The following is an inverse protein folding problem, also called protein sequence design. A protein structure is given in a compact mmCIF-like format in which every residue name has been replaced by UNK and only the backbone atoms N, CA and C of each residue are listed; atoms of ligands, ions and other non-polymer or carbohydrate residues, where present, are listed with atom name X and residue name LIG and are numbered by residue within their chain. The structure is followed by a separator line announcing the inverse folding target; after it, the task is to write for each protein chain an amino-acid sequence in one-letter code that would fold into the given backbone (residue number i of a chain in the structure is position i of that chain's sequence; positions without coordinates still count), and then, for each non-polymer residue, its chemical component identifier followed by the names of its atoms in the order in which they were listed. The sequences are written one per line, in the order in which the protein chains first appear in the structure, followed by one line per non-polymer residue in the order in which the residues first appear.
data_IF_569890923544
#
_entry.id   IF_569890923544
#
_cell.length_a   1.000
_cell.length_b   1.000
_cell.length_c   1.000
_cell.angle_alpha   90.00
_cell.angle_beta   90.00
_cell.angle_gamma   90.00
#
_symmetry.space_group_name_H-M   'P 1'
#
loop_
_entity.id
_entity.type
_entity.pdbx_description
1 polymer ?
#
# COMPACT_ATOMS: atom_id res chain seq x y z
N UNK A 1 -18.76 -14.33 -10.56
CA UNK A 1 -19.23 -14.05 -9.23
C UNK A 1 -18.11 -13.70 -8.43
N UNK A 2 -17.96 -12.66 -7.59
CA UNK A 2 -16.69 -12.54 -7.09
C UNK A 2 -16.54 -13.39 -5.52
N UNK A 3 -15.46 -14.03 -5.20
CA UNK A 3 -15.51 -14.64 -3.80
C UNK A 3 -15.60 -14.22 -2.51
N UNK A 4 -16.20 -12.80 -2.32
CA UNK A 4 -16.30 -12.06 -1.38
C UNK A 4 -14.88 -12.27 -0.42
N UNK A 5 -13.79 -11.36 -0.82
CA UNK A 5 -12.62 -11.21 -0.37
C UNK A 5 -12.77 -10.57 0.50
N UNK A 6 -12.28 -11.36 2.13
CA UNK A 6 -11.52 -10.03 3.01
C UNK A 6 -10.24 -9.79 3.26
N UNK A 7 -10.01 -8.46 2.72
CA UNK A 7 -8.21 -7.81 2.28
C UNK A 7 -8.06 -7.12 3.94
N UNK A 8 -7.05 -7.39 4.15
CA UNK A 8 -6.03 -6.72 5.28
C UNK A 8 -5.22 -5.97 4.45
N UNK A 9 -4.97 -4.77 4.62
CA UNK A 9 -3.93 -3.79 4.17
C UNK A 9 -3.10 -3.04 5.34
N UNK A 10 -1.69 -3.77 5.32
CA UNK A 10 -0.47 -3.26 6.68
C UNK A 10 0.26 -2.41 6.35
N UNK A 11 0.22 -0.91 6.27
CA UNK A 11 1.25 -0.28 6.31
C UNK A 11 1.72 0.82 7.16
N UNK A 12 3.57 0.75 7.35
CA UNK A 12 4.25 1.44 8.45
C UNK A 12 3.53 2.51 8.52
N UNK A 13 3.15 3.63 7.76
CA UNK A 13 2.73 4.72 7.72
C UNK A 13 1.80 5.30 7.15
N UNK A 14 0.46 6.08 7.26
CA UNK A 14 -0.68 6.03 6.97
C UNK A 14 -0.80 6.59 5.36
N UNK A 15 0.40 7.17 4.66
CA UNK A 15 0.58 7.31 3.28
C UNK A 15 1.01 5.77 2.39
N UNK A 16 1.63 5.63 3.33
CA UNK A 16 1.93 3.29 2.33
C UNK A 16 0.89 2.86 1.32
N UNK A 17 -0.27 3.36 2.29
CA UNK A 17 -1.65 2.76 1.56
C UNK A 17 -1.35 3.25 -0.06
N UNK A 18 -1.51 4.41 -0.11
CA UNK A 18 -1.21 4.87 -1.65
C UNK A 18 -0.51 4.30 -2.32
N UNK A 19 0.76 2.85 -2.41
CA UNK A 19 1.17 2.21 -2.60
C UNK A 19 0.51 1.17 -3.61
N UNK A 20 -0.92 1.18 -3.05
CA UNK A 20 -1.60 -0.18 -3.90
C UNK A 20 -3.42 0.48 -3.97
N UNK A 21 -3.31 1.43 -3.55
CA UNK A 21 -4.99 1.74 -3.13
C UNK A 21 -5.79 1.85 -4.39
N UNK A 22 -5.14 1.87 -5.73
CA UNK A 22 -6.42 1.22 -7.30
C UNK A 22 -6.38 -0.43 -6.70
N UNK A 23 -5.49 -1.50 -6.21
CA UNK A 23 -6.21 -1.95 -6.21
C UNK A 23 -7.11 -2.67 -5.03
N UNK A 24 -6.72 -2.10 -4.16
CA UNK A 24 -7.73 -2.26 -3.05
C UNK A 24 -9.82 -1.27 -3.30
N UNK A 25 -9.20 0.04 -4.08
CA UNK A 25 -10.70 0.33 -4.77
C UNK A 25 -11.24 -0.82 -5.40
N UNK A 26 -10.58 -1.08 -6.23
CA UNK A 26 -11.51 -2.01 -7.10
C UNK A 26 -11.95 -3.71 -6.26
N UNK A 27 -10.93 -3.88 -5.81
CA UNK A 27 -11.61 -4.76 -4.90
C UNK A 27 -13.27 -4.36 -3.66
N UNK A 28 -12.80 -3.12 -3.20
CA UNK A 28 -14.27 -2.51 -2.40
C UNK A 28 -15.45 -2.34 -3.36
N UNK A 29 -14.84 -1.87 -4.64
CA UNK A 29 -15.95 -1.95 -5.64
C UNK A 29 -16.96 -3.04 -6.34
N UNK A 30 -16.36 -4.36 -6.24
CA UNK A 30 -16.18 -5.36 -6.39
C UNK A 30 -17.31 -6.06 -5.37
N UNK A 31 -17.44 -5.30 -3.78
CA UNK A 31 -18.22 -5.37 -2.73
C UNK A 31 -16.90 -6.53 -1.73
N UNK A 32 -15.61 -6.59 -2.20
CA UNK A 32 -15.03 -7.18 -1.47
C UNK A 32 -14.75 -6.39 -0.09
N UNK A 33 -14.32 -6.95 1.70
CA UNK A 33 -14.47 -6.34 2.13
C UNK A 33 -12.71 -6.22 2.71
N UNK A 34 -12.27 -4.54 2.86
CA UNK A 34 -10.99 -4.04 2.89
C UNK A 34 -10.71 -3.67 4.31
N UNK A 35 -10.28 -3.71 5.27
CA UNK A 35 -9.47 -3.25 6.44
C UNK A 35 -8.54 -2.74 6.06
N UNK A 36 -8.10 -1.34 6.34
CA UNK A 36 -6.57 -0.59 6.30
C UNK A 36 -6.02 -0.99 7.87
N UNK A 37 -4.80 -0.55 7.47
CA UNK A 37 -3.99 -0.81 9.25
C UNK A 37 -2.89 0.81 9.21
N UNK A 38 -2.68 0.96 9.83
CA UNK A 38 -1.58 1.82 9.64
C UNK A 38 -0.77 1.35 11.01
N UNK A 39 0.51 1.26 11.11
CA UNK A 39 1.06 0.72 12.57
C UNK A 39 1.05 2.09 13.41
N UNK A 40 1.78 3.22 12.40
CA UNK A 40 2.09 4.33 13.40
C UNK A 40 1.30 5.13 13.06
N UNK A 41 1.63 6.78 13.84
CA UNK A 41 0.98 8.00 12.93
C UNK A 41 1.75 8.55 12.42
N UNK A 42 2.64 8.15 11.93
CA UNK A 42 3.57 9.04 11.19
C UNK A 42 4.09 10.29 11.59
N UNK A 43 3.96 10.81 13.05
CA UNK A 43 4.18 11.78 13.57
C UNK A 43 5.87 12.56 13.24
N UNK A 44 6.53 11.17 12.96
CA UNK A 44 8.30 11.70 12.52
C UNK A 44 8.46 11.42 10.98
N UNK A 45 7.50 11.60 10.01
CA UNK A 45 7.83 11.05 8.64
C UNK A 45 7.20 12.15 7.99
N UNK A 46 8.09 12.77 6.61
CA UNK A 46 7.53 13.96 5.85
C UNK A 46 6.85 15.05 6.50
N UNK A 47 7.36 16.10 7.48
CA UNK A 47 6.25 17.09 7.84
C UNK A 47 7.37 18.23 7.22
N UNK A 48 7.29 18.61 6.00
CA UNK A 48 7.60 19.11 4.78
C UNK A 48 7.68 20.53 5.59
N UNK A 49 6.51 21.00 6.15
CA UNK A 49 6.52 22.44 6.10
C UNK A 49 7.28 22.48 7.73
N UNK A 50 7.56 21.78 8.47
CA UNK A 50 8.54 22.06 9.43
C UNK A 50 9.49 22.27 9.11
N UNK A 51 10.08 20.88 7.56
CA UNK A 51 11.36 21.53 7.42
C UNK A 51 11.67 22.59 6.54
N UNK A 52 10.58 22.96 5.89
CA UNK A 52 11.08 24.13 5.29
C UNK A 52 11.02 25.47 6.42
N UNK A 53 10.42 25.67 7.19
CA UNK A 53 10.71 26.74 8.19
C UNK A 53 12.09 26.73 9.22
N UNK A 54 12.45 25.51 9.33
CA UNK A 54 13.72 25.21 9.94
C UNK A 54 14.81 25.42 8.73
N UNK A 55 14.63 25.68 7.36
CA UNK A 55 15.79 26.05 6.95
C UNK A 55 16.02 27.36 6.54
N UNK A 56 14.51 28.13 6.72
CA UNK A 56 14.43 29.55 7.35
C UNK A 56 15.51 29.97 8.28
N UNK A 57 16.42 31.62 8.65
CA UNK A 57 16.40 31.85 9.47
C UNK A 57 16.07 32.13 10.70
N UNK A 58 16.77 31.68 11.99
CA UNK A 58 15.62 31.52 13.06
C UNK A 58 14.91 32.97 13.50
N UNK A 59 15.34 34.27 13.05
CA UNK A 59 14.09 35.73 13.26
C UNK A 59 12.91 35.59 12.05
N UNK A 60 12.78 34.06 11.02
CA UNK A 60 11.81 34.60 9.79
C UNK A 60 10.94 33.30 10.21
N UNK A 61 11.28 32.22 10.91
CA UNK A 61 10.51 31.03 11.13
C UNK A 61 8.42 31.50 12.28
N UNK A 62 7.67 30.95 11.45
CA UNK A 62 6.83 30.64 12.02
C UNK A 62 6.79 30.02 13.41
N UNK A 63 6.28 30.91 14.23
CA UNK A 63 6.38 29.80 15.59
C UNK A 63 5.08 29.26 15.38
N UNK A 64 4.12 28.89 14.92
CA UNK A 64 3.20 27.91 14.68
C UNK A 64 3.33 26.53 14.30
N UNK A 65 4.10 26.71 13.22
CA UNK A 65 4.66 25.50 12.22
C UNK A 65 5.95 25.19 13.52
N UNK A 66 6.60 25.54 13.75
CA UNK A 66 7.82 24.89 15.29
C UNK A 66 7.49 24.35 16.29
N UNK A 67 6.11 25.07 16.90
CA UNK A 67 5.85 24.33 17.90
C UNK A 67 4.30 23.68 18.03
N UNK A 68 4.42 23.27 16.42
CA UNK A 68 3.16 22.11 16.49
C UNK A 68 3.66 21.02 16.84
N UNK A 69 2.73 20.21 17.75
CA UNK A 69 2.78 18.97 18.51
C UNK A 69 2.89 18.08 18.06
N UNK A 70 3.24 17.00 18.27
CA UNK A 70 3.50 15.43 17.54
C UNK A 70 1.63 15.04 17.25
N UNK A 71 1.33 14.88 18.61
CA UNK A 71 0.33 14.37 18.37
C UNK A 71 -1.17 15.41 17.62
N UNK A 72 -0.59 16.72 17.07
CA UNK A 72 -1.58 17.38 16.28
C UNK A 72 -1.94 17.03 14.90
N UNK A 73 0.06 16.74 14.56
CA UNK A 73 0.39 16.34 13.42
C UNK A 73 0.10 15.00 13.16
N UNK A 74 -0.26 14.04 14.02
CA UNK A 74 -0.36 12.39 13.73
C UNK A 74 -1.92 13.20 13.20
N UNK A 75 -2.76 13.55 14.19
CA UNK A 75 -4.14 13.83 14.04
C UNK A 75 -4.20 14.00 12.13
N UNK A 76 -3.55 14.89 11.86
CA UNK A 76 -3.82 15.73 9.80
C UNK A 76 -3.45 14.49 9.62
N UNK A 77 -2.16 13.91 9.74
CA UNK A 77 -1.74 12.28 8.62
C UNK A 77 -3.35 11.25 8.99
N UNK A 78 -3.78 10.97 10.02
CA UNK A 78 -4.73 9.79 10.19
C UNK A 78 -5.97 10.26 9.36
N UNK A 79 -6.74 11.89 9.58
CA UNK A 79 -7.33 12.24 8.49
C UNK A 79 -6.83 12.29 7.16
N UNK A 80 -5.76 12.48 6.97
CA UNK A 80 -5.60 12.56 5.62
C UNK A 80 -5.64 11.00 4.99
N UNK A 81 -5.21 9.59 5.73
CA UNK A 81 -5.83 7.76 5.19
C UNK A 81 -7.12 7.96 5.42
N UNK A 82 -7.73 8.52 5.94
CA UNK A 82 -9.30 8.01 5.89
C UNK A 82 -10.20 9.00 4.87
N UNK A 83 -9.49 10.40 4.39
CA UNK A 83 -10.02 10.64 3.23
C UNK A 83 -9.67 9.90 2.34
N UNK A 84 -8.36 9.52 2.23
CA UNK A 84 -7.86 8.49 1.03
C UNK A 84 -8.52 7.75 0.70
N UNK A 85 -8.92 6.83 2.27
CA UNK A 85 -9.81 5.69 1.94
C UNK A 85 -10.96 5.86 1.65
N UNK A 86 -11.57 7.01 1.80
CA UNK A 86 -13.00 7.34 1.61
C UNK A 86 -13.40 7.40 0.03
N UNK A 87 -11.94 7.78 -0.67
CA UNK A 87 -12.48 7.77 -2.23
C UNK A 87 -12.75 6.78 -2.98
N UNK A 88 -12.34 5.55 -2.60
CA UNK A 88 -12.11 4.20 -2.75
C UNK A 88 -13.70 3.48 -2.27
N UNK A 89 -14.26 3.75 -1.25
CA UNK A 89 -15.36 3.64 -0.33
C UNK A 89 -15.06 2.65 0.77
N UNK A 90 -13.63 2.85 0.86
CA UNK A 90 -13.05 1.91 2.17
C UNK A 90 -13.52 3.03 3.90
N UNK A 91 -14.05 1.39 4.61
CA UNK A 91 -14.58 2.97 5.47
C UNK A 91 -14.04 2.07 6.86
N UNK A 92 -13.43 1.14 6.94
CA UNK A 92 -12.66 0.00 8.05
C UNK A 92 -11.21 0.92 8.03
N UNK A 93 -10.66 1.82 8.57
CA UNK A 93 -9.34 2.15 8.74
C UNK A 93 -9.16 2.23 10.14
N UNK A 94 -7.96 1.82 10.35
CA UNK A 94 -7.01 1.93 11.89
C UNK A 94 -5.75 2.30 11.76
N UNK A 95 -5.08 2.68 13.05
CA UNK A 95 -4.36 3.25 13.58
C UNK A 95 -3.61 2.63 14.50
N UNK A 96 -3.19 2.28 14.82
CA UNK A 96 -2.61 1.41 15.94
C UNK A 96 -1.49 1.97 16.99
N UNK A 97 -0.82 3.18 16.27
CA UNK A 97 -0.69 4.09 16.94
C UNK A 97 0.61 4.12 17.42
N UNK A 98 1.67 2.94 17.39
CA UNK A 98 3.18 2.76 17.82
C UNK A 98 4.07 3.70 17.29
N UNK A 99 4.80 4.49 18.20
CA UNK A 99 5.57 5.55 18.01
C UNK A 99 6.54 5.05 17.14
N UNK A 100 7.15 6.48 15.88
CA UNK A 100 8.45 6.23 15.64
C UNK A 100 9.87 7.00 16.10
N UNK A 101 11.02 6.27 16.13
CA UNK A 101 11.36 5.17 14.74
C UNK A 101 10.43 3.83 15.45
N UNK A 102 9.44 2.92 14.59
CA UNK A 102 9.05 1.67 14.70
C UNK A 102 10.00 0.73 14.69
N UNK A 103 10.22 0.20 15.90
CA UNK A 103 10.85 -1.12 15.82
C UNK A 103 10.39 -2.30 16.99
N UNK A 104 10.07 -3.87 16.35
CA UNK A 104 9.25 -4.91 17.07
C UNK A 104 9.71 -5.11 18.29
N UNK A 105 11.34 -5.02 18.44
CA UNK A 105 11.88 -5.01 19.49
C UNK A 105 11.94 -4.50 20.79
N UNK A 106 11.11 -2.87 20.53
CA UNK A 106 11.03 -1.82 21.26
C UNK A 106 9.63 -1.77 21.80
N UNK A 107 8.46 -2.35 20.70
CA UNK A 107 7.17 -2.51 20.71
C UNK A 107 6.73 -3.92 20.42
N UNK A 108 6.80 -5.21 21.50
CA UNK A 108 7.01 -6.25 20.84
C UNK A 108 5.70 -6.64 21.16
N UNK A 109 4.28 -5.78 21.82
CA UNK A 109 2.98 -6.43 21.86
C UNK A 109 2.36 -5.83 20.76
N UNK A 110 3.08 -4.89 19.59
CA UNK A 110 2.30 -4.88 18.07
C UNK A 110 2.12 -5.66 17.36
N UNK A 111 2.80 -6.82 17.87
CA UNK A 111 2.76 -8.07 17.23
C UNK A 111 1.15 -8.80 17.60
N UNK A 112 0.73 -8.51 19.06
CA UNK A 112 -0.79 -9.08 19.46
C UNK A 112 -1.08 -8.00 19.25
N UNK A 113 -1.14 -6.90 18.95
CA UNK A 113 -2.40 -6.11 18.39
C UNK A 113 -2.82 -6.07 17.12
N UNK A 114 -1.99 -6.23 16.07
CA UNK A 114 -2.19 -6.70 14.64
C UNK A 114 -2.98 -8.05 14.60
N UNK A 115 -2.28 -9.13 15.33
CA UNK A 115 -2.70 -10.55 15.56
C UNK A 115 -4.44 -10.61 16.11
N UNK A 116 -4.84 -9.34 16.97
CA UNK A 116 -6.01 -9.10 16.91
C UNK A 116 -7.05 -8.91 15.82
N UNK A 117 -6.52 -7.70 15.57
CA UNK A 117 -6.69 -7.29 14.07
C UNK A 117 -7.02 -8.48 12.90
N UNK A 118 -6.35 -9.55 12.79
CA UNK A 118 -6.61 -10.47 12.11
C UNK A 118 -7.41 -11.17 12.81
N UNK A 119 -7.41 -11.59 13.38
CA UNK A 119 -8.51 -12.73 14.28
C UNK A 119 -9.53 -12.06 14.12
N UNK A 120 -9.66 -10.83 14.45
CA UNK A 120 -11.44 -10.19 14.28
C UNK A 120 -11.81 -9.78 12.74
N UNK A 121 -11.08 -9.65 11.99
CA UNK A 121 -11.07 -9.82 10.40
C UNK A 121 -11.18 -10.63 9.87
N UNK A 122 -10.62 -11.80 9.91
CA UNK A 122 -9.99 -12.87 9.36
C UNK A 122 -10.09 -12.69 7.94
N UNK A 123 -8.70 -12.52 7.71
CA UNK A 123 -8.60 -11.72 6.12
C UNK A 123 -8.07 -12.99 5.71
N UNK A 124 -8.64 -13.50 4.22
CA UNK A 124 -8.15 -14.38 2.98
C UNK A 124 -6.81 -13.68 2.34
N UNK A 125 -6.50 -12.45 2.30
CA UNK A 125 -5.92 -12.02 1.50
C UNK A 125 -4.59 -10.84 2.46
N UNK A 126 -3.80 -10.51 2.95
CA UNK A 126 -2.96 -9.76 3.46
C UNK A 126 -1.79 -9.14 2.59
N UNK A 127 -1.50 -7.43 2.49
CA UNK A 127 -0.74 -7.06 1.73
C UNK A 127 -0.12 -6.21 2.75
N UNK A 128 1.14 -6.08 2.97
CA UNK A 128 1.96 -5.73 3.96
C UNK A 128 3.62 -5.05 3.45
N UNK A 129 4.18 -4.41 4.21
CA UNK A 129 5.35 -4.12 3.55
C UNK A 129 6.56 -5.52 3.30
N UNK A 130 7.12 -5.33 2.56
CA UNK A 130 8.14 -6.14 1.93
C UNK A 130 9.25 -6.06 2.92
N UNK A 131 9.65 -7.62 3.56
CA UNK A 131 10.98 -8.05 4.41
C UNK A 131 12.31 -7.80 3.30
N UNK A 132 12.25 -7.26 2.04
CA UNK A 132 13.03 -7.36 1.26
C UNK A 132 13.67 -6.32 0.91
N UNK A 133 13.33 -5.13 1.42
CA UNK A 133 13.92 -4.05 0.84
C UNK A 133 15.02 -3.49 0.93
N UNK A 134 15.71 -4.48 1.97
CA UNK A 134 17.59 -4.29 2.55
C UNK A 134 18.38 -5.14 0.99
N UNK A 135 17.72 -5.67 0.40
CA UNK A 135 18.37 -6.89 -0.17
C UNK A 135 18.61 -6.87 -1.50
N UNK A 136 17.80 -5.42 -2.19
CA UNK A 136 17.17 -5.49 -3.50
C UNK A 136 18.57 -4.40 -4.39
N UNK A 137 18.61 -5.18 -5.56
CA UNK A 137 19.70 -4.87 -6.56
C UNK A 137 21.06 -4.00 -5.78
N UNK A 138 21.60 -5.00 -5.01
CA UNK A 138 23.11 -5.32 -4.68
C UNK A 138 22.69 -3.83 -3.51
N UNK A 139 22.12 -3.17 -3.18
CA UNK A 139 22.80 -2.59 -2.05
C UNK A 139 22.71 -2.89 -0.49
N UNK A 140 23.98 -2.32 0.07
CA UNK A 140 24.20 -2.65 1.17
C UNK A 140 22.97 -2.67 1.86
N UNK A 141 22.63 -3.23 3.15
CA UNK A 141 21.87 -3.65 4.11
C UNK A 141 21.53 -2.35 5.07
N UNK A 142 20.32 -1.56 4.85
CA UNK A 142 19.90 -0.35 5.27
C UNK A 142 19.72 -0.24 6.31
N UNK A 143 20.10 0.52 7.58
CA UNK A 143 19.82 0.31 8.95
C UNK A 143 18.02 -0.01 8.75
N UNK A 144 17.63 -0.79 9.44
CA UNK A 144 16.00 -1.49 9.61
C UNK A 144 15.41 0.06 9.65
N UNK A 145 14.28 -0.33 8.81
CA UNK A 145 13.35 1.43 9.55
C UNK A 145 11.90 0.56 9.54
N UNK A 146 11.03 1.65 9.27
CA UNK A 146 9.66 1.15 10.09
C UNK A 146 9.11 0.47 8.86
N UNK A 147 9.30 0.02 7.51
CA UNK A 147 8.87 -0.66 6.74
C UNK A 147 9.15 -1.96 7.00
N UNK A 148 10.45 -2.06 6.84
CA UNK A 148 10.85 -3.36 7.16
C UNK A 148 10.26 -4.35 8.69
N UNK A 149 10.18 -3.60 9.32
CA UNK A 149 9.89 -3.85 10.70
C UNK A 149 8.87 -3.70 11.17
N UNK A 150 7.49 -3.38 10.50
CA UNK A 150 6.16 -3.73 10.08
C UNK A 150 5.82 -4.85 9.10
N UNK A 151 6.87 -5.18 8.40
CA UNK A 151 6.91 -6.41 7.41
C UNK A 151 6.98 -7.54 8.29
N UNK A 152 8.13 -7.74 8.88
CA UNK A 152 8.71 -8.65 9.83
C UNK A 152 7.08 -9.04 11.01
N UNK A 153 7.19 -7.90 11.90
CA UNK A 153 5.85 -7.78 12.73
C UNK A 153 5.03 -8.75 12.18
N UNK A 154 4.13 -8.25 10.65
CA UNK A 154 3.04 -8.72 10.20
C UNK A 154 3.54 -10.18 10.07
N UNK A 155 4.21 -10.61 9.66
CA UNK A 155 4.80 -12.39 9.36
C UNK A 155 4.33 -12.76 10.45
N UNK A 156 5.08 -12.59 11.79
CA UNK A 156 4.75 -12.93 13.29
C UNK A 156 3.56 -12.93 13.40
N UNK A 157 2.81 -11.76 13.28
CA UNK A 157 1.18 -11.93 13.87
C UNK A 157 0.13 -12.30 13.21
N UNK A 158 0.65 -13.29 11.53
CA UNK A 158 -0.08 -13.81 10.69
C UNK A 158 0.15 -15.74 11.79
N UNK A 159 1.55 -15.45 11.61
CA UNK A 159 2.03 -16.86 12.20
C UNK A 159 1.28 -17.08 13.91
N UNK A 160 1.24 -16.29 14.44
CA UNK A 160 0.63 -16.48 15.60
C UNK A 160 -0.85 -16.36 15.68
N UNK A 161 -1.70 -15.95 14.74
CA UNK A 161 -2.93 -15.92 14.35
C UNK A 161 -3.24 -17.25 14.14
N UNK A 162 -1.92 -18.05 13.15
CA UNK A 162 -3.06 -19.28 12.49
C UNK A 162 -2.38 -20.76 13.44
N UNK A 163 -1.73 -20.22 14.66
CA UNK A 163 -1.30 -21.27 15.76
C UNK A 163 -2.42 -21.09 17.01
N UNK A 164 -2.95 -22.14 17.18
CA UNK A 164 -3.63 -22.57 18.64
C UNK A 164 -3.13 -22.32 19.78
N UNK A 165 -2.82 -21.51 20.97
CA UNK A 165 -2.19 -21.49 22.40
C UNK A 165 -3.61 -21.40 22.94
N UNK A 166 -2.62 -22.25 24.46
CA UNK A 166 -3.62 -22.70 25.31
C UNK A 166 -4.06 -21.23 25.77
N UNK A 167 -5.38 -21.65 26.02
CA UNK A 167 -6.50 -19.96 26.34
C UNK A 167 -7.32 -19.51 25.31
N UNK A 168 -6.89 -19.76 24.32
CA UNK A 168 -7.55 -19.36 23.20
C UNK A 168 -9.51 -19.73 23.15
N UNK A 169 -10.02 -19.12 22.96
CA UNK A 169 -11.50 -19.61 22.50
C UNK A 169 -12.09 -19.11 21.42
N UNK A 170 -11.45 -18.50 20.20
CA UNK A 170 -11.41 -18.23 18.77
C UNK A 170 -10.60 -19.62 18.09
N UNK A 171 -11.04 -20.11 16.61
CA UNK A 171 -10.64 -21.09 16.06
C UNK A 171 -9.73 -19.81 15.36
N UNK A 172 -8.15 -20.70 14.88
CA UNK A 172 -6.95 -20.08 14.24
C UNK A 172 -7.47 -19.97 13.11
N UNK A 173 -6.85 -18.52 12.76
CA UNK A 173 -6.84 -18.17 11.66
C UNK A 173 -5.06 -18.27 10.44
N UNK A 174 -5.74 -18.89 9.44
CA UNK A 174 -4.62 -18.46 8.10
C UNK A 174 -4.86 -17.58 6.99
N UNK A 175 -4.43 -17.12 6.89
CA UNK A 175 -4.37 -16.17 5.73
C UNK A 175 -3.41 -16.82 4.37
N UNK A 176 -4.60 -16.75 3.60
CA UNK A 176 -4.22 -17.84 2.37
C UNK A 176 -3.31 -16.73 1.24
N UNK A 177 -2.87 -15.94 1.66
CA UNK A 177 -2.03 -14.92 0.61
C UNK A 177 -1.56 -13.55 0.74
N UNK A 178 -0.35 -13.51 0.68
CA UNK A 178 0.14 -12.34 1.39
C UNK A 178 0.95 -11.62 0.04
N UNK A 179 1.13 -10.67 -0.28
CA UNK A 179 1.31 -9.79 -1.17
C UNK A 179 1.81 -8.68 -0.53
N UNK A 180 3.31 -8.64 -1.67
CA UNK A 180 4.43 -7.20 -1.41
C UNK A 180 3.87 -6.24 -2.69
N UNK A 181 4.09 -4.87 -1.96
CA UNK A 181 3.82 -3.90 -3.12
C UNK A 181 4.81 -3.63 -3.80
N UNK A 182 4.55 -3.44 -5.29
CA UNK A 182 5.55 -2.88 -6.25
C UNK A 182 6.83 -1.88 -5.83
N UNK A 183 6.59 -0.76 -5.01
CA UNK A 183 7.82 -0.05 -4.76
C UNK A 183 8.62 -0.52 -4.38
N UNK A 184 8.63 -1.64 -3.90
CA UNK A 184 9.63 -2.11 -3.20
C UNK A 184 10.72 -2.61 -4.21
N UNK A 185 10.22 -2.94 -5.12
CA UNK A 185 11.11 -4.35 -6.53
C UNK A 185 10.95 -3.89 -7.85
N UNK A 186 11.53 -4.13 -8.18
CA UNK A 186 12.00 -4.21 -9.68
C UNK A 186 10.71 -4.18 -10.41
N UNK A 187 10.21 -3.79 -11.73
CA UNK A 187 9.17 -4.57 -12.97
C UNK A 187 9.63 -5.85 -12.65
N UNK A 188 10.66 -6.32 -13.60
CA UNK A 188 11.20 -7.89 -13.70
C UNK A 188 10.92 -8.98 -12.40
N UNK A 189 10.16 -8.44 -11.27
CA UNK A 189 9.80 -9.01 -10.23
C UNK A 189 9.27 -9.36 -9.71
N UNK A 190 8.08 -8.80 -10.39
CA UNK A 190 6.90 -9.00 -10.40
C UNK A 190 6.21 -10.49 -10.64
N UNK A 191 4.98 -10.77 -9.63
CA UNK A 191 4.58 -11.59 -9.98
C UNK A 191 3.06 -11.46 -10.88
N UNK A 192 2.95 -10.49 -10.64
CA UNK A 192 1.61 -9.77 -11.36
C UNK A 192 1.50 -8.42 -11.20
N UNK A 193 0.71 -7.99 -12.26
CA UNK A 193 0.60 -6.14 -12.44
C UNK A 193 -0.85 -6.03 -11.98
N UNK A 194 -1.54 -5.96 -11.60
CA UNK A 194 -2.86 -5.03 -11.39
C UNK A 194 -3.40 -4.05 -12.72
N UNK A 195 -4.09 -4.35 -13.61
CA UNK A 195 -4.17 -2.85 -14.12
C UNK A 195 -5.15 -2.08 -13.43
N UNK A 196 -4.84 -1.02 -13.23
CA UNK A 196 -5.89 0.06 -12.37
C UNK A 196 -5.85 1.48 -13.61
N UNK A 197 -5.94 1.33 -15.19
CA UNK A 197 -6.02 2.35 -16.06
C UNK A 197 -7.40 3.05 -15.95
N UNK A 198 -8.74 2.38 -15.61
CA UNK A 198 -9.93 3.30 -14.93
C UNK A 198 -9.96 3.58 -13.40
N UNK A 199 -8.48 3.62 -12.94
CA UNK A 199 -8.47 3.63 -11.72
C UNK A 199 -8.11 5.26 -11.19
N UNK A 200 -7.08 5.69 -12.28
CA UNK A 200 -5.69 6.49 -12.39
C UNK A 200 -6.37 7.91 -11.22
N UNK A 201 -7.66 8.12 -12.04
CA UNK A 201 -7.52 9.53 -12.30
C UNK A 201 -8.12 9.75 -9.90
N UNK A 202 -8.67 8.51 -9.69
CA UNK A 202 -8.87 8.14 -8.10
C UNK A 202 -7.60 8.29 -7.63
N UNK A 203 -6.94 7.41 -8.02
CA UNK A 203 -5.12 7.63 -7.19
C UNK A 203 -4.65 8.92 -6.91
N UNK A 204 -4.58 9.72 -8.42
CA UNK A 204 -4.15 10.84 -8.25
C UNK A 204 -5.01 11.99 -7.29
N UNK A 205 -6.66 12.28 -7.38
CA UNK A 205 -7.45 12.26 -5.80
C UNK A 205 -6.52 11.48 -4.73
N UNK A 206 -6.28 10.57 -4.24
CA UNK A 206 -6.59 9.98 -2.77
C UNK A 206 -4.42 10.41 -2.83
N UNK A 207 -3.56 10.69 -3.88
CA UNK A 207 -2.34 11.01 -3.29
C UNK A 207 -2.37 12.75 -2.85
N UNK A 208 -3.28 13.22 -3.90
CA UNK A 208 -3.99 15.29 -3.03
C UNK A 208 -4.06 15.18 -2.15
N UNK A 209 -4.32 13.85 -0.88
CA UNK A 209 -5.01 14.13 0.80
C UNK A 209 -3.68 13.75 1.24
N UNK A 210 -2.51 13.74 0.97
CA UNK A 210 -1.66 14.00 1.67
C UNK A 210 -0.58 15.07 1.54
N UNK A 211 -1.50 16.74 1.97
CA UNK A 211 -0.71 17.98 2.15
C UNK A 211 0.38 17.73 2.83
N UNK A 212 0.06 17.40 4.19
CA UNK A 212 1.13 17.85 5.09
C UNK A 212 2.52 17.20 4.47
N UNK A 213 2.50 16.09 3.28
CA UNK A 213 3.84 15.88 3.17
C UNK A 213 3.82 16.41 1.57
N UNK A 214 3.59 17.54 1.47
CA UNK A 214 3.69 18.84 0.09
C UNK A 214 3.04 17.67 -1.02
N UNK A 215 2.71 17.03 -0.95
CA UNK A 215 1.38 16.56 -2.18
C UNK A 215 0.44 17.42 -2.19
N UNK A 216 0.79 18.27 -3.57
CA UNK A 216 -0.52 18.97 -4.69
C UNK A 216 -0.39 18.59 -6.13
N UNK A 217 -1.31 19.17 -6.33
CA UNK A 217 -2.40 18.62 -7.74
C UNK A 217 -1.25 18.09 -8.86
N UNK A 218 -0.11 19.07 -8.98
CA UNK A 218 0.76 18.84 -10.28
C UNK A 218 1.46 17.94 -9.48
N UNK A 219 2.32 18.16 -8.44
CA UNK A 219 2.95 17.01 -8.26
C UNK A 219 2.31 15.68 -8.06
N UNK A 220 0.93 15.28 -7.49
CA UNK A 220 0.57 13.98 -7.11
C UNK A 220 0.05 13.28 -8.86
N UNK A 221 -0.31 14.11 -9.63
CA UNK A 221 -0.58 13.71 -10.72
C UNK A 221 0.62 13.23 -11.54
N UNK A 222 1.70 14.38 -11.76
CA UNK A 222 3.19 13.74 -12.42
C UNK A 222 3.78 12.73 -11.61
N UNK A 223 4.19 12.35 -10.14
CA UNK A 223 4.15 11.29 -9.60
C UNK A 223 3.14 9.72 -10.30
N UNK A 224 1.83 10.08 -9.65
CA UNK A 224 1.34 8.73 -10.16
C UNK A 224 1.07 8.72 -11.98
N UNK A 225 1.49 9.57 -13.02
CA UNK A 225 1.96 9.53 -14.33
C UNK A 225 3.18 8.37 -14.41
N UNK A 226 4.08 9.19 -13.72
CA UNK A 226 5.64 8.21 -13.95
C UNK A 226 5.72 6.62 -12.92
N UNK A 227 5.34 6.56 -12.38
CA UNK A 227 5.05 5.69 -11.39
C UNK A 227 4.51 4.51 -11.79
N UNK A 228 3.20 4.82 -12.01
CA UNK A 228 2.07 4.02 -12.31
C UNK A 228 2.09 3.22 -13.56
N UNK A 229 2.29 5.01 -14.49
CA UNK A 229 3.05 4.35 -16.02
C UNK A 229 3.73 3.42 -16.17
N UNK A 230 4.68 3.72 -15.38
CA UNK A 230 6.06 2.57 -15.59
C UNK A 230 5.64 1.33 -15.47
N UNK A 231 5.23 0.67 -14.32
CA UNK A 231 4.56 -0.61 -13.75
C UNK A 231 3.07 -0.69 -15.37
N UNK A 232 2.57 0.13 -15.36
CA UNK A 232 1.29 -0.21 -16.29
C UNK A 232 2.38 -0.10 -17.46
N UNK A 233 3.18 0.04 -18.25
CA UNK A 233 3.66 -0.16 -19.46
C UNK A 233 4.58 -1.36 -19.87
N UNK A 234 5.32 -1.87 -18.28
CA UNK A 234 5.78 -3.35 -18.34
C UNK A 234 5.41 -4.08 -18.71
N UNK A 235 3.80 -4.14 -17.92
CA UNK A 235 2.62 -5.04 -17.73
C UNK A 235 1.82 -4.43 -19.25
N UNK A 236 1.77 -3.60 -20.12
CA UNK A 236 0.67 -3.69 -21.43
C UNK A 236 -0.18 -3.20 -21.08
N UNK A 237 -0.17 -1.97 -19.89
CA UNK A 237 -1.34 -1.45 -19.58
C UNK A 237 -1.33 0.06 -19.53
N UNK A 238 -1.75 1.18 -19.52
CA UNK A 238 -1.73 2.39 -19.31
C UNK A 238 -1.07 2.76 -17.79
N UNK A 239 -1.85 2.07 -16.75
CA UNK A 239 -1.51 2.40 -14.98
C UNK A 239 -1.51 1.13 -14.58
N UNK A 240 -0.72 0.82 -14.16
CA UNK A 240 -0.35 -0.72 -13.12
C UNK A 240 -0.07 -0.40 -11.75
N UNK A 241 -0.46 -1.27 -10.69
CA UNK A 241 0.19 -1.35 -9.57
C UNK A 241 0.72 -3.11 -9.50
N UNK A 242 2.42 -2.96 -9.33
CA UNK A 242 2.70 -4.41 -9.24
C UNK A 242 2.67 -5.04 -7.76
N UNK A 243 3.15 -6.11 -8.00
CA UNK A 243 2.88 -7.09 -6.60
C UNK A 243 4.00 -8.74 -6.53
N UNK A 244 4.24 -8.46 -5.51
CA UNK A 244 5.53 -9.89 -5.45
C UNK A 244 4.33 -10.79 -4.55
N UNK A 245 4.41 -12.03 -4.52
CA UNK A 245 3.88 -12.83 -3.75
C UNK A 245 4.74 -13.89 -2.53
N UNK A 246 4.94 -13.36 -1.46
CA UNK A 246 4.90 -14.24 -0.42
C UNK A 246 5.67 -15.47 -0.64
N UNK A 247 4.97 -16.33 -1.35
CA UNK A 247 4.66 -17.82 -1.39
C UNK A 247 4.53 -17.91 -2.77
N UNK A 248 5.30 -19.32 -3.65
CA UNK A 248 4.08 -20.10 -4.70
C UNK A 248 2.99 -20.43 -4.80
N UNK A 249 1.84 -20.17 -4.94
CA UNK A 249 0.70 -20.46 -5.00
C UNK A 249 0.76 -22.12 -5.49
N UNK A 250 -0.08 -22.93 -4.81
CA UNK A 250 -0.51 -23.94 -5.10
C UNK A 250 -1.66 -24.00 -6.47
N UNK A 251 -1.46 -24.55 -7.63
CA UNK A 251 -2.50 -24.54 -8.40
C UNK A 251 -2.96 -25.92 -8.81
N UNK A 252 -3.94 -26.44 -9.23
CA UNK A 252 -4.42 -27.86 -8.94
C UNK A 252 -4.06 -28.12 -11.28
N UNK A 253 -3.55 -27.15 -11.68
CA UNK A 253 -3.30 -26.96 -13.69
C UNK A 253 -2.43 -25.54 -13.09
N UNK A 254 -1.93 -25.75 -14.58
CA UNK A 254 -1.45 -24.48 -15.26
C UNK A 254 -2.81 -23.48 -15.78
N UNK A 255 -2.92 -22.12 -15.09
CA UNK A 255 -3.86 -21.25 -15.45
C UNK A 255 -3.46 -20.12 -16.52
N UNK A 256 -3.96 -19.58 -17.41
CA UNK A 256 -3.68 -18.31 -17.96
C UNK A 256 -4.74 -17.07 -17.54
N UNK A 257 -4.69 -16.29 -16.62
CA UNK A 257 -5.29 -15.30 -16.84
C UNK A 257 -6.59 -14.84 -18.41
N UNK A 258 -7.42 -14.46 -18.14
CA UNK A 258 -8.58 -14.41 -19.51
C UNK A 258 -7.97 -12.86 -20.05
N UNK A 259 -7.56 -11.98 -19.51
CA UNK A 259 -6.54 -10.82 -19.52
C UNK A 259 -5.72 -11.09 -20.44
N UNK A 260 -4.90 -11.80 -19.97
CA UNK A 260 -3.93 -12.64 -20.96
C UNK A 260 -4.26 -13.02 -22.23
N UNK A 261 -5.13 -14.08 -22.35
CA UNK A 261 -5.54 -14.37 -23.33
C UNK A 261 -6.14 -13.61 -24.33
N UNK A 262 -7.07 -12.30 -24.18
CA UNK A 262 -7.22 -11.74 -24.74
C UNK A 262 -6.24 -11.06 -25.21
N UNK A 263 -4.77 -9.88 -24.78
CA UNK A 263 -4.16 -9.95 -25.00
C UNK A 263 -2.93 -10.66 -25.88
N UNK A 264 -3.26 -12.13 -26.27
CA UNK A 264 -2.44 -12.64 -27.10
C UNK A 264 -3.19 -12.53 -28.50
N UNK A 265 -4.41 -11.87 -28.90
CA UNK A 265 -5.30 -12.16 -30.21
C UNK A 265 -5.90 -10.89 -29.99
N UNK A 266 -5.23 -9.39 -29.19
CA UNK A 266 -5.90 -8.38 -29.42
C UNK A 266 -5.00 -7.87 -31.07
N UNK A 267 -5.92 -6.97 -32.02
CA UNK A 267 -5.27 -6.32 -33.18
C UNK A 267 -4.25 -5.10 -32.40
N UNK A 268 -3.63 -4.72 -33.43
CA UNK A 268 -2.53 -3.79 -32.80
C UNK A 268 -3.10 -2.72 -32.96
N UNK A 269 -4.07 -2.07 -33.11
CA UNK A 269 -4.69 -0.96 -32.61
C UNK A 269 -5.27 -0.72 -31.26
N UNK A 270 -5.80 -1.96 -31.03
CA UNK A 270 -6.68 -1.93 -30.02
C UNK A 270 -5.78 -2.21 -28.56
N UNK A 271 -4.03 -2.37 -28.58
CA UNK A 271 -3.35 -2.44 -28.00
C UNK A 271 -2.68 -0.98 -27.47
N UNK A 272 -2.76 -0.35 -28.70
CA UNK A 272 -2.53 1.01 -28.61
C UNK A 272 -3.57 1.60 -27.87
N UNK A 273 -4.51 1.63 -27.93
CA UNK A 273 -5.61 2.45 -27.14
C UNK A 273 -5.84 2.20 -26.18
N UNK A 274 -5.54 0.81 -25.29
CA UNK A 274 -5.22 0.08 -24.39
C UNK A 274 -3.81 0.69 -23.41
N UNK A 275 -3.28 0.94 -24.36
CA UNK A 275 -1.78 1.42 -23.77
C UNK A 275 -1.58 2.95 -23.29
N UNK A 276 -1.87 3.77 -24.24
CA UNK A 276 -2.03 5.08 -24.38
C UNK A 276 -3.58 5.97 -24.25
N UNK A 277 -4.50 5.60 -24.34
CA UNK A 277 -5.67 5.57 -24.53
C UNK A 277 -6.02 6.80 -25.55
N UNK A 278 -5.25 6.19 -26.57
CA UNK A 278 -5.49 6.81 -27.90
C UNK A 278 -5.35 5.61 -28.66
N UNK A 279 -6.12 5.57 -30.43
CA UNK A 279 -6.51 4.61 -31.78
C UNK A 279 -5.05 5.01 -32.64
N UNK A 280 -4.27 4.84 -33.16
CA UNK A 280 -3.63 5.25 -33.87
C UNK A 280 -4.34 5.30 -35.13
N UNK A 281 -4.11 6.37 -35.80
CA UNK A 281 -4.68 6.79 -37.54
C UNK A 281 -4.66 5.34 -38.45
N UNK A 282 -5.36 5.20 -39.11
CA UNK A 282 -6.22 4.26 -40.20
C UNK A 282 -4.63 4.57 -41.17
N UNK A 283 -3.88 3.57 -41.04
CA UNK A 283 -3.08 3.27 -42.66
C UNK A 283 -3.69 3.25 -43.72
#
# INVERSE_FOLDING_TARGET
MGQNLRILSVNAHPHDFTHYAGTLGIHAAAGDEVTVVSITTGEATHNEALHDELMKPEADRDPAIINQGAGDYSAVKAKELEEACAIFGITDVRILGFPQPYRVSLFPESIDALRDVIMETRPHVMITQSPHTATRNGMPARVPDDHEETAFMSLEAQGRAATATPGDTAAPHSIASVYYPGVYYQNDEFDFVVDISDWFEKRVEAENKYASQGHYPAWSRKRMEVSLGNVGWFAGAMYGEGFVRDKAELVPMITVAESALRRATEPVGDRYERMVGERPPAH
#
